data_IF_786053735233
#
_entry.id   IF_786053735233
#
_cell.length_a   1.000
_cell.length_b   1.000
_cell.length_c   1.000
_cell.angle_alpha   90.00
_cell.angle_beta   90.00
_cell.angle_gamma   90.00
#
_symmetry.space_group_name_H-M   'P 1'
#
loop_
_entity.id
_entity.type
_entity.pdbx_description
1 polymer ?
#
# COMPACT_ATOMS: atom_id res chain seq x y z
N UNK A 1 -33.94 10.35 -49.97
CA UNK A 1 -32.56 9.81 -49.69
C UNK A 1 -32.87 11.24 -48.80
N UNK A 2 -32.92 11.33 -47.50
CA UNK A 2 -33.26 12.14 -46.09
C UNK A 2 -31.15 11.89 -45.67
N UNK A 3 -31.16 12.66 -45.20
CA UNK A 3 -29.63 13.20 -44.43
C UNK A 3 -30.58 12.76 -42.59
N UNK A 4 -30.07 11.83 -42.10
CA UNK A 4 -29.67 11.40 -40.52
C UNK A 4 -29.18 12.47 -39.70
N UNK A 5 -30.07 13.09 -38.96
CA UNK A 5 -29.48 13.89 -37.64
C UNK A 5 -28.39 13.44 -36.56
N UNK A 6 -27.79 14.17 -36.67
CA UNK A 6 -26.40 13.67 -35.75
C UNK A 6 -26.80 14.21 -34.08
N UNK A 7 -26.61 12.77 -33.35
CA UNK A 7 -26.77 12.82 -32.36
C UNK A 7 -25.60 13.15 -31.24
N UNK A 8 -26.06 14.12 -30.34
CA UNK A 8 -24.90 15.12 -29.56
C UNK A 8 -24.85 14.42 -28.25
N UNK A 9 -23.28 14.32 -28.65
CA UNK A 9 -22.55 13.57 -27.47
C UNK A 9 -22.31 14.57 -26.12
N UNK A 10 -23.29 13.83 -25.32
CA UNK A 10 -23.46 14.51 -23.68
C UNK A 10 -22.36 14.35 -23.47
N UNK A 11 -21.66 15.68 -22.78
CA UNK A 11 -20.30 16.13 -21.74
C UNK A 11 -20.81 14.91 -20.25
N UNK A 12 -20.59 13.79 -20.15
CA UNK A 12 -20.58 13.15 -19.06
C UNK A 12 -19.80 13.78 -17.46
N UNK A 13 -20.03 14.50 -17.12
CA UNK A 13 -19.67 15.02 -15.27
C UNK A 13 -19.17 14.02 -14.70
N UNK A 14 -17.70 13.85 -14.83
CA UNK A 14 -17.15 12.58 -13.45
C UNK A 14 -17.35 12.94 -12.31
N UNK A 15 -17.71 12.13 -11.84
CA UNK A 15 -18.32 12.67 -9.98
C UNK A 15 -16.85 12.88 -9.38
N UNK A 16 -16.87 13.86 -8.40
CA UNK A 16 -15.97 14.19 -7.81
C UNK A 16 -15.36 12.94 -6.91
N UNK A 17 -14.63 12.41 -7.27
CA UNK A 17 -13.47 11.39 -6.62
C UNK A 17 -13.38 11.52 -5.18
N UNK A 18 -13.83 10.80 -4.23
CA UNK A 18 -13.85 10.91 -2.65
C UNK A 18 -12.25 10.75 -2.70
N UNK A 19 -11.83 11.60 -1.44
CA UNK A 19 -9.94 11.33 -1.55
C UNK A 19 -9.66 10.23 -1.04
N UNK A 20 -8.98 9.69 -1.41
CA UNK A 20 -8.00 7.97 -0.98
C UNK A 20 -7.60 7.84 0.52
N UNK A 21 -8.32 7.69 1.60
CA UNK A 21 -8.37 8.16 2.95
C UNK A 21 -6.97 7.70 3.17
N UNK A 22 -6.05 8.08 3.68
CA UNK A 22 -4.82 7.60 4.71
C UNK A 22 -4.70 7.79 5.84
N UNK A 23 -5.93 7.86 6.05
CA UNK A 23 -6.23 8.46 7.82
C UNK A 23 -6.68 7.63 8.66
N UNK A 24 -6.48 6.29 8.78
CA UNK A 24 -6.67 4.89 9.54
C UNK A 24 -5.24 5.36 10.44
N UNK A 25 -5.30 6.30 11.59
CA UNK A 25 -4.62 6.41 12.47
C UNK A 25 -5.47 6.93 14.19
N UNK A 26 -5.05 6.54 15.29
CA UNK A 26 -5.60 6.49 16.49
C UNK A 26 -6.67 7.53 16.24
N UNK A 27 -7.95 7.74 16.99
CA UNK A 27 -9.25 8.63 17.29
C UNK A 27 -8.17 10.36 17.07
N UNK A 28 -7.34 10.86 17.79
CA UNK A 28 -7.10 12.11 17.94
C UNK A 28 -5.82 12.36 16.68
N UNK A 29 -5.40 11.33 15.64
CA UNK A 29 -4.88 11.29 14.66
C UNK A 29 -5.85 11.63 13.58
N UNK A 30 -6.59 10.49 13.35
CA UNK A 30 -8.01 10.82 12.88
C UNK A 30 -8.65 12.08 12.73
N UNK A 31 -8.35 13.21 13.66
CA UNK A 31 -9.10 14.30 14.04
C UNK A 31 -8.06 14.92 13.42
N UNK A 32 -6.17 15.01 13.52
CA UNK A 32 -6.40 15.71 12.78
C UNK A 32 -5.45 15.78 11.39
N UNK A 33 -5.66 14.68 11.09
CA UNK A 33 -5.62 14.29 9.32
C UNK A 33 -7.02 15.06 8.46
N UNK A 34 -8.01 14.74 9.37
CA UNK A 34 -9.42 15.03 8.49
C UNK A 34 -9.40 16.81 8.66
N UNK A 35 -8.76 17.82 9.63
CA UNK A 35 -7.73 19.02 9.52
C UNK A 35 -7.20 19.18 8.55
N UNK A 36 -5.94 18.39 8.67
CA UNK A 36 -4.74 19.11 7.34
C UNK A 36 -5.25 18.49 5.91
N UNK A 37 -6.41 17.84 5.92
CA UNK A 37 -6.87 17.31 4.60
C UNK A 37 -7.77 18.45 4.32
N UNK A 38 -8.86 19.13 5.40
CA UNK A 38 -9.20 20.58 4.93
C UNK A 38 -8.87 21.77 4.64
N UNK A 39 -7.39 21.36 5.53
CA UNK A 39 -6.82 22.93 5.13
C UNK A 39 -6.22 23.12 3.40
N UNK A 40 -5.61 21.84 3.37
CA UNK A 40 -4.97 21.42 2.08
C UNK A 40 -6.13 21.46 0.77
N UNK A 41 -7.31 21.25 0.84
CA UNK A 41 -8.90 21.35 0.14
C UNK A 41 -8.92 23.06 0.58
N UNK A 42 -9.17 23.62 0.97
CA UNK A 42 -9.22 25.35 0.97
C UNK A 42 -7.75 26.10 0.26
N UNK A 43 -6.57 25.77 0.85
CA UNK A 43 -5.48 26.06 0.00
C UNK A 43 -5.43 25.64 -1.77
N UNK A 44 -6.22 24.87 -2.05
CA UNK A 44 -6.22 24.65 -3.59
C UNK A 44 -7.47 25.32 -4.11
N UNK A 45 -8.75 25.47 -3.54
CA UNK A 45 -9.60 26.40 -3.87
C UNK A 45 -8.92 28.00 -3.90
N UNK A 46 -8.38 28.46 -2.88
CA UNK A 46 -7.98 29.43 -3.11
C UNK A 46 -6.86 29.67 -4.22
N UNK A 47 -5.73 28.72 -4.81
CA UNK A 47 -4.90 28.59 -5.26
C UNK A 47 -5.64 29.14 -6.97
N UNK A 48 -6.70 27.93 -7.02
CA UNK A 48 -7.53 28.16 -8.46
C UNK A 48 -8.20 29.45 -8.39
N UNK A 49 -8.51 29.82 -7.51
CA UNK A 49 -9.24 31.39 -7.52
C UNK A 49 -8.71 32.71 -7.98
N UNK A 50 -7.31 32.62 -7.66
CA UNK A 50 -6.05 33.49 -7.80
C UNK A 50 -5.64 33.01 -9.21
N UNK A 51 -5.33 31.95 -9.74
CA UNK A 51 -4.88 31.60 -11.12
C UNK A 51 -6.30 32.33 -11.87
N UNK A 52 -7.69 31.76 -11.58
CA UNK A 52 -8.61 32.83 -12.66
C UNK A 52 -8.86 34.21 -12.80
N UNK A 53 -8.87 34.58 -11.50
CA UNK A 53 -9.03 35.98 -11.10
C UNK A 53 -7.69 36.64 -12.08
N UNK A 54 -6.36 36.17 -12.06
CA UNK A 54 -5.15 36.89 -12.57
C UNK A 54 -5.44 36.47 -14.21
N UNK A 55 -6.42 35.86 -14.60
CA UNK A 55 -6.05 35.33 -16.24
C UNK A 55 -5.18 34.57 -16.39
N UNK A 56 -4.09 33.61 -15.28
CA UNK A 56 -3.55 33.38 -15.53
C UNK A 56 -3.18 31.74 -16.16
N UNK A 57 -4.54 30.96 -15.59
CA UNK A 57 -5.13 29.58 -16.09
C UNK A 57 -4.91 29.44 -17.43
N UNK A 58 -4.69 28.10 -17.95
CA UNK A 58 -4.55 27.88 -19.27
C UNK A 58 -5.55 26.57 -19.26
N UNK A 59 -5.86 26.09 -20.47
CA UNK A 59 -6.52 25.18 -20.71
C UNK A 59 -6.00 23.66 -20.22
N UNK A 60 -6.18 22.60 -19.96
CA UNK A 60 -7.99 22.30 -19.58
C UNK A 60 -8.47 23.14 -18.39
N UNK A 61 -9.80 23.70 -18.86
CA UNK A 61 -10.85 23.71 -18.21
C UNK A 61 -11.83 22.83 -17.44
N UNK A 62 -12.55 22.50 -16.62
CA UNK A 62 -12.48 23.77 -15.61
C UNK A 62 -10.95 22.87 -14.65
N UNK A 63 -10.11 24.24 -13.77
CA UNK A 63 -9.12 23.62 -13.67
C UNK A 63 -8.74 23.02 -12.14
N UNK A 64 -10.13 23.27 -11.73
CA UNK A 64 -10.85 22.69 -10.36
C UNK A 64 -10.57 21.25 -10.20
N UNK A 65 -9.90 20.01 -9.74
CA UNK A 65 -9.41 18.40 -9.64
C UNK A 65 -8.46 18.50 -10.64
N UNK A 66 -7.70 19.24 -10.75
CA UNK A 66 -6.09 18.80 -11.68
C UNK A 66 -5.10 20.04 -11.12
N UNK A 67 -4.14 19.53 -11.50
CA UNK A 67 -2.96 20.31 -11.29
C UNK A 67 -3.08 21.58 -12.62
N UNK A 68 -3.15 22.43 -12.08
CA UNK A 68 -3.73 23.83 -13.53
C UNK A 68 -2.87 24.19 -13.78
N UNK A 69 -2.95 24.05 -15.44
CA UNK A 69 -1.87 24.49 -16.22
C UNK A 69 -2.08 25.97 -16.28
N UNK A 70 -0.97 26.80 -16.76
CA UNK A 70 -0.30 27.92 -16.58
C UNK A 70 -0.08 28.67 -17.41
N UNK A 71 0.34 29.97 -17.39
CA UNK A 71 1.25 31.31 -18.29
C UNK A 71 2.22 31.26 -18.35
N UNK A 72 3.55 30.47 -19.00
CA UNK A 72 4.76 30.10 -18.38
C UNK A 72 5.17 29.51 -18.32
N UNK A 73 4.65 28.02 -18.22
CA UNK A 73 4.87 27.22 -17.81
C UNK A 73 5.92 26.30 -18.67
N UNK A 74 6.12 26.62 -20.06
CA UNK A 74 7.39 26.89 -20.63
C UNK A 74 8.80 27.31 -20.09
N UNK A 75 8.20 28.67 -19.38
CA UNK A 75 9.34 29.35 -19.13
C UNK A 75 9.90 28.62 -17.98
N UNK A 76 9.24 28.28 -16.77
CA UNK A 76 9.17 27.63 -15.94
C UNK A 76 10.43 26.64 -16.49
N UNK A 77 9.97 25.28 -17.14
CA UNK A 77 10.08 23.76 -17.53
C UNK A 77 12.02 24.80 -18.32
N UNK A 78 12.02 25.86 -19.43
CA UNK A 78 13.57 25.90 -19.67
C UNK A 78 14.18 26.84 -18.42
N UNK A 79 13.78 27.18 -17.49
CA UNK A 79 14.58 27.55 -15.86
C UNK A 79 15.02 25.98 -15.49
N UNK A 80 13.96 25.56 -15.44
CA UNK A 80 14.51 23.96 -14.91
C UNK A 80 15.96 23.21 -15.47
N UNK A 81 15.80 23.71 -17.28
CA UNK A 81 16.98 23.19 -18.00
C UNK A 81 18.32 23.63 -17.76
N UNK A 82 18.15 24.45 -16.59
CA UNK A 82 19.83 25.78 -16.58
C UNK A 82 20.09 24.92 -15.21
N UNK A 83 19.44 24.79 -14.39
CA UNK A 83 19.67 23.12 -13.16
C UNK A 83 20.83 22.25 -13.26
N UNK A 84 21.69 22.64 -11.97
CA UNK A 84 22.56 21.09 -12.47
C UNK A 84 22.07 20.01 -12.18
N UNK A 85 21.16 20.08 -11.20
CA UNK A 85 20.13 18.38 -10.71
C UNK A 85 19.51 17.96 -12.37
N UNK A 86 19.06 19.08 -13.26
CA UNK A 86 18.62 18.40 -14.39
C UNK A 86 19.40 17.96 -15.32
N UNK A 87 20.40 18.92 -15.20
CA UNK A 87 21.72 18.56 -16.54
C UNK A 87 22.54 17.27 -16.25
N UNK A 88 22.90 17.42 -15.08
CA UNK A 88 23.21 15.99 -14.64
C UNK A 88 22.35 14.90 -15.00
N UNK A 89 20.63 14.76 -14.68
CA UNK A 89 20.25 13.58 -14.87
C UNK A 89 20.01 13.14 -16.68
N UNK A 90 19.99 11.56 -16.71
CA UNK A 90 20.10 11.22 -17.85
C UNK A 90 18.43 10.52 -17.77
N UNK A 91 17.95 10.11 -16.80
CA UNK A 91 16.38 9.61 -16.56
C UNK A 91 15.71 10.30 -15.51
N UNK A 92 14.06 11.04 -15.75
CA UNK A 92 13.66 11.68 -15.09
C UNK A 92 12.28 11.11 -14.66
N UNK A 93 11.64 11.07 -13.69
CA UNK A 93 10.55 10.46 -13.17
C UNK A 93 9.28 12.34 -13.74
N UNK A 94 8.47 12.27 -14.66
CA UNK A 94 7.35 13.53 -14.76
C UNK A 94 6.17 12.71 -14.81
N UNK A 95 5.40 13.59 -13.99
CA UNK A 95 3.85 13.20 -13.61
C UNK A 95 3.05 14.22 -14.89
N UNK A 96 2.10 13.29 -15.49
CA UNK A 96 1.72 13.56 -16.63
C UNK A 96 0.65 14.43 -16.89
N UNK A 97 0.64 15.48 -15.62
CA UNK A 97 -0.08 16.83 -16.18
C UNK A 97 0.13 17.52 -17.06
N UNK A 98 -0.66 18.63 -17.61
CA UNK A 98 -0.58 19.09 -18.77
C UNK A 98 0.74 20.39 -18.07
N UNK A 99 0.40 21.14 -17.03
CA UNK A 99 1.73 22.12 -16.86
C UNK A 99 3.28 21.55 -16.93
N UNK A 100 3.18 20.05 -16.69
CA UNK A 100 4.30 19.55 -17.17
C UNK A 100 5.00 19.02 -18.36
N UNK A 101 3.84 18.82 -18.95
CA UNK A 101 4.24 18.61 -20.58
C UNK A 101 5.05 19.49 -20.97
N UNK A 102 5.61 20.86 -20.85
CA UNK A 102 6.85 21.42 -21.48
C UNK A 102 8.29 20.83 -20.77
N UNK A 103 7.98 20.25 -19.43
CA UNK A 103 9.20 19.96 -19.01
C UNK A 103 9.54 17.87 -19.81
N UNK A 104 8.75 17.28 -19.89
CA UNK A 104 8.70 15.69 -21.29
C UNK A 104 9.30 16.33 -22.00
N UNK A 105 8.47 17.11 -22.63
CA UNK A 105 9.12 17.36 -24.28
C UNK A 105 10.68 18.11 -24.15
N UNK A 106 10.92 18.33 -23.23
CA UNK A 106 12.32 19.29 -23.13
C UNK A 106 13.65 18.33 -22.76
N UNK A 107 13.08 17.09 -21.85
CA UNK A 107 13.84 16.16 -21.23
C UNK A 107 13.59 14.82 -22.29
N UNK A 108 12.92 14.66 -23.09
CA UNK A 108 13.02 13.71 -24.28
C UNK A 108 13.99 14.68 -25.79
N UNK A 109 13.64 15.82 -25.84
CA UNK A 109 15.02 16.88 -26.36
C UNK A 109 15.87 16.78 -26.21
N UNK A 110 16.63 16.55 -24.76
CA UNK A 110 17.68 16.58 -24.43
C UNK A 110 18.82 15.37 -24.51
N UNK A 111 17.99 14.34 -24.88
CA UNK A 111 18.14 13.17 -24.82
C UNK A 111 18.24 12.70 -23.59
N UNK A 112 17.52 12.59 -22.64
CA UNK A 112 16.86 11.88 -21.42
C UNK A 112 15.92 10.62 -21.29
N UNK A 113 15.70 10.01 -21.06
CA UNK A 113 14.64 9.18 -20.46
C UNK A 113 13.70 9.62 -19.85
N UNK A 114 12.48 9.48 -19.91
CA UNK A 114 10.92 10.07 -19.36
C UNK A 114 10.50 8.62 -19.04
N UNK A 115 10.04 8.62 -17.43
CA UNK A 115 9.74 8.03 -16.79
C UNK A 115 8.06 8.20 -16.69
N UNK A 116 6.67 7.77 -17.00
CA UNK A 116 5.60 8.83 -16.79
C UNK A 116 4.72 8.18 -15.64
N UNK A 117 4.19 8.19 -15.11
CA UNK A 117 2.99 7.07 -14.08
C UNK A 117 1.85 7.02 -15.43
N UNK A 118 1.51 5.42 -15.09
CA UNK A 118 0.17 5.01 -15.97
C UNK A 118 -0.82 5.87 -14.87
N UNK A 119 -2.05 6.49 -15.59
CA UNK A 119 -2.98 6.65 -14.98
C UNK A 119 -4.02 5.63 -13.65
N UNK A 120 -3.85 6.37 -12.91
CA UNK A 120 -4.21 5.43 -11.03
C UNK A 120 -3.00 4.34 -11.39
N UNK A 121 -2.03 4.10 -11.48
CA UNK A 121 -1.25 2.78 -11.05
C UNK A 121 -1.66 1.92 -11.63
N UNK A 122 -2.18 1.86 -12.66
CA UNK A 122 -2.77 0.65 -13.59
C UNK A 122 -1.84 0.10 -13.76
N UNK A 123 -0.78 -0.16 -14.15
CA UNK A 123 0.65 -0.59 -14.56
C UNK A 123 2.25 0.68 -13.62
N UNK A 124 2.92 -0.09 -13.40
CA UNK A 124 3.70 0.69 -13.01
C UNK A 124 4.20 2.51 -13.48
N UNK A 125 4.99 2.29 -15.07
CA UNK A 125 5.32 3.42 -15.64
C UNK A 125 5.16 3.31 -17.11
N UNK A 126 5.14 4.23 -17.77
CA UNK A 126 5.72 4.39 -19.29
C UNK A 126 7.07 4.96 -19.33
N UNK A 127 7.77 4.49 -20.02
CA UNK A 127 9.33 4.72 -20.24
C UNK A 127 9.21 4.56 -21.33
N UNK A 128 9.90 6.09 -21.75
CA UNK A 128 10.17 6.78 -23.12
C UNK A 128 11.22 6.98 -23.08
N UNK A 129 11.96 6.15 -24.04
CA UNK A 129 13.39 6.89 -24.14
C UNK A 129 14.17 7.74 -25.70
N UNK A 130 15.04 8.63 -25.25
CA UNK A 130 14.82 9.44 -26.20
C UNK A 130 15.71 9.05 -28.03
N UNK A 131 15.73 7.39 -27.73
CA UNK A 131 16.28 7.03 -29.52
C UNK A 131 14.87 6.27 -29.53
N UNK A 132 13.57 6.19 -29.16
CA UNK A 132 12.45 5.86 -29.53
C UNK A 132 11.77 7.31 -30.28
N UNK A 133 12.02 8.29 -30.19
CA UNK A 133 11.02 9.44 -30.23
C UNK A 133 12.01 9.99 -31.83
N UNK A 134 11.05 10.55 -32.67
CA UNK A 134 11.49 10.56 -33.78
C UNK A 134 11.89 12.22 -33.40
N UNK A 135 12.89 12.75 -34.52
CA UNK A 135 13.63 14.26 -33.80
C UNK A 135 12.13 15.21 -34.20
N UNK A 136 11.48 16.16 -33.70
CA UNK A 136 10.58 16.88 -33.78
C UNK A 136 8.86 16.56 -33.50
N UNK A 137 9.00 15.36 -32.92
CA UNK A 137 8.14 14.54 -32.28
C UNK A 137 7.74 14.43 -30.58
N UNK A 138 9.12 15.50 -29.85
CA UNK A 138 9.76 14.93 -28.47
C UNK A 138 8.40 15.23 -27.99
N UNK A 139 7.20 16.65 -28.20
CA UNK A 139 5.92 16.90 -27.52
C UNK A 139 5.00 16.68 -27.94
N UNK A 140 5.04 15.43 -29.17
CA UNK A 140 3.96 14.57 -29.06
C UNK A 140 4.04 13.43 -28.08
N UNK A 141 5.38 12.45 -28.16
CA UNK A 141 5.88 11.74 -27.38
C UNK A 141 5.73 12.56 -25.92
N UNK A 142 5.36 13.12 -25.33
CA UNK A 142 5.46 13.58 -23.72
C UNK A 142 4.12 14.11 -23.74
N UNK A 143 3.01 13.87 -24.58
CA UNK A 143 1.11 13.95 -24.85
C UNK A 143 1.12 12.80 -23.79
N UNK A 144 -0.07 12.81 -22.64
CA UNK A 144 -0.47 11.19 -21.99
C UNK A 144 -1.32 10.82 -22.96
N UNK A 145 -2.09 12.04 -24.63
CA UNK A 145 -3.04 10.57 -24.94
C UNK A 145 -2.37 9.94 -25.87
N UNK A 146 -1.00 10.36 -26.68
CA UNK A 146 -0.19 9.77 -27.51
C UNK A 146 1.66 8.98 -27.48
N UNK A 147 1.79 9.34 -25.87
CA UNK A 147 2.44 8.86 -24.91
C UNK A 147 3.00 7.11 -25.50
N UNK A 148 1.84 6.75 -25.78
CA UNK A 148 2.27 5.03 -25.19
C UNK A 148 2.51 4.78 -27.12
N UNK A 149 2.02 5.45 -27.88
CA UNK A 149 3.00 5.41 -29.26
C UNK A 149 4.42 5.50 -29.23
N UNK A 150 5.02 5.61 -28.56
CA UNK A 150 6.61 5.90 -28.40
C UNK A 150 7.13 5.35 -27.10
N UNK A 151 6.24 4.91 -26.24
CA UNK A 151 6.78 4.41 -25.21
C UNK A 151 6.20 2.95 -25.04
N UNK A 152 7.52 2.18 -23.70
CA UNK A 152 7.26 1.02 -23.43
C UNK A 152 6.65 0.96 -22.48
N UNK A 153 5.62 0.55 -21.89
CA UNK A 153 4.79 0.31 -20.40
C UNK A 153 6.08 -0.68 -19.79
N UNK A 154 6.70 -0.70 -18.68
CA UNK A 154 7.67 -0.99 -17.76
C UNK A 154 6.75 -1.56 -16.64
N UNK A 155 6.93 -3.05 -15.86
CA UNK A 155 7.02 -4.17 -14.66
C UNK A 155 7.27 -3.23 -13.74
N UNK A 156 7.08 -3.37 -12.61
CA UNK A 156 7.62 -3.35 -10.97
C UNK A 156 9.09 -4.04 -11.02
N UNK A 157 9.52 -5.21 -11.04
CA UNK A 157 10.28 -6.22 -11.57
C UNK A 157 11.21 -5.63 -12.39
N UNK A 158 10.98 -4.53 -13.67
CA UNK A 158 11.93 -3.94 -14.51
C UNK A 158 12.26 -2.51 -13.89
N UNK A 159 11.62 -1.89 -12.94
CA UNK A 159 11.46 -0.08 -12.30
C UNK A 159 12.41 -0.66 -10.92
N UNK A 160 13.80 -1.41 -10.68
CA UNK A 160 14.27 -1.34 -10.17
C UNK A 160 15.92 -0.11 -10.46
N UNK A 161 16.49 -0.01 -9.97
CA UNK A 161 17.81 1.12 -9.92
C UNK A 161 18.43 0.97 -11.21
N UNK A 162 19.15 -0.70 -11.36
CA UNK A 162 20.11 -1.13 -12.14
C UNK A 162 19.12 -1.23 -13.60
N UNK A 163 18.04 -1.48 -13.64
CA UNK A 163 17.24 -1.61 -14.60
C UNK A 163 16.40 -0.63 -15.03
N UNK A 164 16.14 0.65 -14.60
CA UNK A 164 15.09 1.70 -14.48
C UNK A 164 15.95 3.13 -13.83
N UNK A 165 17.28 3.15 -14.05
CA UNK A 165 17.52 4.08 -13.15
C UNK A 165 16.71 5.62 -13.33
N UNK A 166 16.28 6.16 -12.28
CA UNK A 166 15.84 7.39 -11.87
C UNK A 166 16.57 8.38 -11.19
N UNK A 167 16.69 9.88 -11.76
CA UNK A 167 17.86 10.60 -11.06
C UNK A 167 17.29 12.15 -10.62
N UNK A 168 16.06 11.87 -11.00
CA UNK A 168 15.29 13.45 -10.77
C UNK A 168 13.65 13.22 -10.95
N UNK A 169 13.12 13.33 -9.80
CA UNK A 169 11.31 13.27 -9.56
C UNK A 169 10.71 14.68 -10.26
N UNK A 170 9.82 14.90 -11.21
CA UNK A 170 9.34 16.10 -11.38
C UNK A 170 7.76 16.02 -11.42
N UNK A 171 7.21 16.60 -9.68
CA UNK A 171 5.96 16.45 -9.19
C UNK A 171 5.00 17.54 -9.63
N UNK A 172 3.70 17.21 -10.14
CA UNK A 172 2.95 18.38 -10.50
C UNK A 172 2.33 19.08 -9.02
N UNK A 173 2.36 20.47 -8.98
CA UNK A 173 1.09 20.53 -7.01
C UNK A 173 0.13 21.61 -7.82
N UNK A 174 -0.57 21.77 -7.03
CA UNK A 174 -1.71 22.69 -7.03
C UNK A 174 -1.16 23.90 -6.23
N UNK A 175 -0.79 23.42 -5.14
CA UNK A 175 -0.15 24.98 -4.16
C UNK A 175 1.20 23.76 -3.49
N UNK A 176 2.30 25.14 -3.31
CA UNK A 176 3.22 24.96 -2.50
C UNK A 176 3.44 25.60 -1.61
N UNK A 177 4.58 25.48 -0.15
CA UNK A 177 5.03 26.92 0.53
C UNK A 177 6.24 26.59 -0.08
N UNK A 178 7.26 28.17 0.45
CA UNK A 178 8.65 28.28 0.15
C UNK A 178 9.67 27.06 0.78
N UNK A 179 9.04 26.50 2.05
CA UNK A 179 10.03 25.75 2.64
C UNK A 179 9.50 24.12 1.60
N UNK A 180 8.49 24.27 0.84
CA UNK A 180 9.08 23.09 0.56
C UNK A 180 7.21 22.16 0.85
N UNK A 181 6.89 22.34 1.37
CA UNK A 181 5.48 21.60 1.74
C UNK A 181 4.53 21.77 0.20
N UNK A 182 3.80 20.73 0.13
CA UNK A 182 3.19 19.94 -1.24
C UNK A 182 1.93 19.84 -1.13
N UNK A 183 1.07 20.40 -2.05
CA UNK A 183 -0.40 19.73 -2.31
C UNK A 183 -0.63 19.88 -3.65
N UNK A 184 -0.74 18.26 -4.14
CA UNK A 184 -0.91 18.07 -4.99
C UNK A 184 -3.03 17.83 -5.38
N UNK A 185 -3.69 17.44 -6.34
CA UNK A 185 -4.98 17.33 -6.90
C UNK A 185 -5.99 16.81 -5.45
N UNK A 186 -5.18 16.43 -4.72
CA UNK A 186 -6.05 15.65 -3.64
C UNK A 186 -6.20 14.03 -3.52
N UNK A 187 -5.63 13.41 -4.89
CA UNK A 187 -5.93 12.26 -5.10
C UNK A 187 -4.47 11.07 -4.54
N UNK A 188 -3.94 12.14 -4.14
CA UNK A 188 -2.25 10.84 -3.35
C UNK A 188 -1.67 10.28 -4.32
N UNK A 189 -1.70 10.01 -5.88
CA UNK A 189 -0.77 9.45 -6.68
C UNK A 189 0.16 10.09 -6.75
N UNK A 190 0.98 11.01 -6.51
CA UNK A 190 2.28 11.10 -6.79
C UNK A 190 3.06 11.23 -5.52
N UNK A 191 2.60 11.09 -4.46
CA UNK A 191 2.87 10.67 -2.72
C UNK A 191 3.19 9.02 -3.28
N UNK A 192 1.97 7.96 -3.54
CA UNK A 192 2.29 6.71 -3.49
C UNK A 192 3.58 6.31 -4.93
N UNK A 193 3.78 7.23 -5.80
CA UNK A 193 4.42 7.20 -7.00
C UNK A 193 6.01 7.08 -6.81
N UNK A 194 5.79 8.41 -5.49
CA UNK A 194 7.83 8.31 -4.78
C UNK A 194 7.83 7.18 -3.98
N UNK A 195 7.07 6.86 -2.67
CA UNK A 195 6.89 5.95 -2.00
C UNK A 195 7.23 4.24 -2.50
N UNK A 196 6.42 4.33 -4.01
CA UNK A 196 6.81 3.07 -4.81
C UNK A 196 7.75 3.00 -5.29
N UNK A 197 8.68 3.94 -5.83
CA UNK A 197 10.01 4.03 -6.20
C UNK A 197 11.40 3.54 -4.86
N UNK A 198 10.71 4.27 -3.79
CA UNK A 198 11.99 4.14 -2.58
C UNK A 198 11.70 2.16 -2.22
N UNK A 199 10.45 1.87 -2.22
CA UNK A 199 10.08 0.00 -2.17
C UNK A 199 10.89 -0.70 -3.16
N UNK A 200 11.25 -0.24 -4.74
CA UNK A 200 11.29 -0.85 -5.71
C UNK A 200 13.17 -0.57 -5.35
N UNK A 201 13.63 0.07 -4.54
CA UNK A 201 15.26 0.31 -3.86
C UNK A 201 15.50 1.51 -4.31
N UNK A 202 15.10 2.52 -5.32
CA UNK A 202 15.62 3.67 -5.61
C UNK A 202 16.08 4.54 -4.22
N UNK A 203 16.90 4.89 -4.44
CA UNK A 203 17.52 6.20 -3.39
C UNK A 203 16.50 7.27 -3.72
N UNK A 204 16.74 8.41 -1.89
CA UNK A 204 16.38 9.03 -2.11
C UNK A 204 16.67 10.21 -3.12
N UNK A 205 15.34 10.53 -3.59
CA UNK A 205 15.10 11.16 -5.54
C UNK A 205 15.37 12.86 -5.01
N UNK A 206 16.14 13.63 -5.74
CA UNK A 206 15.58 15.20 -5.90
C UNK A 206 14.04 15.05 -6.08
N UNK A 207 13.34 16.34 -5.91
CA UNK A 207 12.30 16.50 -6.05
C UNK A 207 12.23 17.81 -6.44
N UNK A 208 11.10 17.86 -7.78
CA UNK A 208 10.93 19.56 -8.21
C UNK A 208 9.59 19.29 -8.34
N UNK A 209 9.03 20.99 -8.46
CA UNK A 209 7.86 21.22 -8.90
C UNK A 209 7.93 22.60 -10.19
N UNK A 210 6.85 22.42 -11.15
CA UNK A 210 7.01 23.62 -11.95
C UNK A 210 5.70 24.09 -11.46
N UNK A 211 5.59 25.73 -10.99
CA UNK A 211 4.31 26.20 -10.68
C UNK A 211 4.17 26.97 -11.39
N UNK A 212 2.80 27.88 -11.31
CA UNK A 212 3.01 29.73 -11.15
C UNK A 212 3.29 30.47 -9.78
N UNK A 213 3.48 31.29 -9.61
CA UNK A 213 3.77 32.41 -8.29
C UNK A 213 2.91 32.52 -7.64
N UNK A 214 1.53 32.30 -8.38
CA UNK A 214 0.30 32.50 -7.59
C UNK A 214 0.19 31.13 -6.76
N UNK A 215 0.36 30.22 -7.64
CA UNK A 215 0.57 28.76 -6.39
C UNK A 215 1.51 28.51 -5.40
N UNK A 216 2.05 29.64 -4.92
CA UNK A 216 2.90 29.61 -3.86
C UNK A 216 2.16 30.23 -2.71
N UNK A 217 2.06 29.56 -1.77
CA UNK A 217 1.29 29.83 -0.38
C UNK A 217 2.01 29.87 1.07
N UNK A 218 1.68 30.68 1.93
CA UNK A 218 2.34 30.77 3.04
C UNK A 218 2.74 29.65 3.54
N UNK A 219 1.94 29.03 3.85
CA UNK A 219 1.30 27.79 5.02
C UNK A 219 0.61 26.20 4.59
N UNK A 220 1.27 25.46 4.53
CA UNK A 220 0.17 24.10 4.09
C UNK A 220 0.72 22.66 5.25
N UNK A 221 0.01 22.67 5.47
CA UNK A 221 0.06 21.51 6.71
C UNK A 221 0.48 19.68 6.32
N UNK A 222 1.31 19.58 6.64
CA UNK A 222 2.29 18.38 6.11
C UNK A 222 2.15 16.92 6.97
N UNK A 223 1.88 16.43 6.45
CA UNK A 223 1.31 14.96 6.76
C UNK A 223 2.59 14.02 6.52
N UNK A 224 3.22 13.14 7.19
CA UNK A 224 4.46 12.19 6.93
C UNK A 224 4.37 11.40 6.00
N UNK A 225 3.20 11.15 4.74
CA UNK A 225 3.54 10.49 3.59
C UNK A 225 3.28 11.59 2.35
N UNK A 226 3.35 12.76 3.04
CA UNK A 226 3.15 14.00 1.74
C UNK A 226 5.07 13.90 0.57
N UNK A 227 4.99 14.20 -0.62
CA UNK A 227 6.05 14.40 -0.97
C UNK A 227 6.66 15.83 -0.92
N UNK A 228 7.53 15.79 -0.13
CA UNK A 228 7.76 17.31 -0.06
C UNK A 228 9.01 17.56 -1.78
N UNK A 229 8.99 18.96 -1.42
CA UNK A 229 9.48 19.28 -2.77
C UNK A 229 11.05 20.07 -2.41
N UNK A 230 12.10 19.58 -2.89
CA UNK A 230 13.21 20.13 -2.75
C UNK A 230 13.70 21.73 -3.89
N UNK A 231 13.22 21.71 -4.71
CA UNK A 231 13.11 22.83 -5.64
C UNK A 231 12.14 23.61 -6.47
N UNK A 232 11.39 24.59 -6.32
CA UNK A 232 10.44 25.29 -7.38
C UNK A 232 10.61 26.04 -7.78
N UNK A 233 10.55 26.04 -9.11
CA UNK A 233 10.74 26.76 -10.34
C UNK A 233 9.51 27.04 -10.90
N UNK A 234 9.47 28.48 -10.73
CA UNK A 234 8.23 29.75 -11.43
C UNK A 234 9.00 30.00 -12.91
N UNK A 235 8.15 31.03 -13.52
CA UNK A 235 8.49 31.42 -14.63
C UNK A 235 9.64 32.51 -14.45
N UNK A 236 9.33 33.02 -12.68
CA UNK A 236 10.07 34.60 -13.00
C UNK A 236 11.32 33.68 -11.77
N UNK A 237 11.58 33.16 -11.08
CA UNK A 237 12.29 32.53 -9.93
C UNK A 237 12.81 31.26 -9.90
N UNK A 238 13.36 30.42 -9.22
CA UNK A 238 14.28 29.05 -8.49
C UNK A 238 14.36 29.55 -7.19
N UNK A 239 12.78 28.34 -6.07
CA UNK A 239 13.21 28.52 -4.86
C UNK A 239 14.69 27.39 -4.72
N UNK A 240 15.19 27.14 -3.67
CA UNK A 240 16.21 26.01 -3.14
C UNK A 240 15.12 25.68 -1.83
N UNK A 241 13.93 25.02 -1.41
CA UNK A 241 13.25 24.84 -0.53
C UNK A 241 13.97 24.73 0.69
N UNK A 242 15.28 24.16 0.73
CA UNK A 242 16.25 23.26 2.06
C UNK A 242 15.06 22.36 2.89
N UNK A 243 14.15 21.41 2.63
CA UNK A 243 12.65 21.94 3.09
C UNK A 243 13.03 20.77 4.56
N UNK A 244 12.54 20.87 5.46
CA UNK A 244 12.93 20.26 6.81
C UNK A 244 11.65 18.90 6.81
N UNK A 245 10.89 18.80 6.08
CA UNK A 245 9.98 17.83 5.75
C UNK A 245 10.53 16.68 5.20
N UNK A 246 10.59 15.58 5.50
CA UNK A 246 11.37 14.14 5.18
C UNK A 246 10.25 13.87 3.96
N UNK A 247 11.09 12.92 3.01
CA UNK A 247 10.31 12.50 1.86
C UNK A 247 9.69 11.25 2.39
N UNK A 248 9.14 10.61 1.72
CA UNK A 248 8.57 9.39 1.66
C UNK A 248 9.26 8.14 1.71
N UNK A 249 9.63 7.32 3.14
CA UNK A 249 10.64 6.27 2.49
C UNK A 249 10.49 4.97 2.38
N UNK A 250 9.00 4.63 1.76
CA UNK A 250 8.25 3.65 1.18
C UNK A 250 6.57 3.70 2.27
N UNK A 251 5.97 2.31 1.12
CA UNK A 251 4.62 2.22 1.25
C UNK A 251 4.44 2.20 2.73
N UNK A 252 3.26 3.13 3.25
CA UNK A 252 2.71 2.50 4.23
C UNK A 252 1.59 1.50 4.55
N UNK A 253 1.88 0.39 4.33
CA UNK A 253 1.19 -0.53 4.14
C UNK A 253 0.01 -0.66 5.40
N UNK A 254 0.45 -0.03 6.45
CA UNK A 254 -0.05 -0.41 7.50
C UNK A 254 -1.64 0.61 7.15
N UNK A 255 -1.61 1.82 6.49
CA UNK A 255 -2.59 2.72 6.20
C UNK A 255 -3.05 2.32 4.58
N UNK A 256 -2.54 1.14 3.90
CA UNK A 256 -3.26 0.95 2.40
C UNK A 256 -4.77 0.28 3.10
N UNK A 257 -6.11 0.15 2.31
CA UNK A 257 -6.98 -0.20 2.54
C UNK A 257 -7.08 -1.19 1.66
N UNK A 258 -8.72 -1.71 1.82
CA UNK A 258 -8.63 -2.63 0.39
C UNK A 258 -9.49 -2.22 -0.80
N UNK A 259 -10.04 -1.12 -0.83
CA UNK A 259 -10.54 -0.23 -1.98
C UNK A 259 -9.18 0.29 -2.03
N UNK A 260 -7.99 0.82 -1.93
CA UNK A 260 -6.81 1.58 -1.99
C UNK A 260 -6.13 0.06 -3.25
N UNK A 261 -6.15 -0.87 -2.80
CA UNK A 261 -5.68 -2.09 -3.17
C UNK A 261 -6.33 -2.77 -4.45
N UNK A 262 -7.59 -2.20 -4.60
CA UNK A 262 -8.36 -2.53 -5.57
C UNK A 262 -8.47 -1.42 -6.48
N UNK A 263 -8.18 -0.06 -6.23
CA UNK A 263 -7.86 1.20 -6.94
C UNK A 263 -7.16 0.89 -7.49
N UNK A 264 -5.39 0.50 -7.06
CA UNK A 264 -4.44 0.51 -7.31
C UNK A 264 -3.44 -1.12 -7.51
N UNK A 265 -3.60 -1.74 -8.48
CA UNK A 265 -3.06 -3.44 -8.98
C UNK A 265 -1.75 -3.40 -8.57
N UNK A 266 -1.31 -1.62 -8.61
CA UNK A 266 0.46 -1.92 -8.51
C UNK A 266 0.46 -2.05 -7.09
N UNK A 267 -0.09 -1.77 -6.03
CA UNK A 267 -0.07 -1.96 -4.75
C UNK A 267 -0.15 -3.48 -4.42
N UNK A 268 -0.97 -4.61 -4.83
CA UNK A 268 -0.64 -5.89 -4.72
C UNK A 268 0.46 -6.70 -5.60
N UNK A 269 0.95 -5.92 -6.84
CA UNK A 269 1.88 -6.49 -7.54
C UNK A 269 3.03 -5.85 -6.44
N UNK A 270 3.11 -4.97 -5.96
CA UNK A 270 4.71 -4.68 -4.98
C UNK A 270 4.53 -5.43 -3.72
N UNK A 271 3.35 -5.75 -3.17
CA UNK A 271 3.13 -7.12 -2.08
C UNK A 271 4.13 -8.04 -2.21
N UNK A 272 2.98 -8.69 -3.24
CA UNK A 272 3.85 -9.81 -4.10
C UNK A 272 5.32 -9.99 -4.46
N UNK A 273 5.59 -8.90 -4.79
CA UNK A 273 7.37 -9.09 -4.91
C UNK A 273 8.19 -8.65 -3.63
N UNK A 274 7.41 -7.96 -2.65
CA UNK A 274 8.02 -8.05 -1.24
C UNK A 274 7.39 -8.59 -0.24
N UNK A 275 6.78 -10.17 -0.34
CA UNK A 275 5.89 -10.54 0.44
C UNK A 275 6.84 -11.42 1.70
N UNK A 276 7.80 -11.69 1.29
CA UNK A 276 8.88 -11.76 2.68
C UNK A 276 9.09 -11.13 3.79
N UNK A 277 8.93 -9.81 3.50
CA UNK A 277 8.41 -8.57 4.60
C UNK A 277 6.98 -8.35 5.05
N UNK A 278 6.33 -8.80 4.20
CA UNK A 278 4.58 -8.43 4.71
C UNK A 278 4.16 -9.34 6.04
N UNK A 279 3.84 -8.87 6.64
CA UNK A 279 3.00 -9.69 7.67
C UNK A 279 1.63 -9.58 7.89
N UNK A 280 0.73 -10.89 8.18
CA UNK A 280 -0.51 -11.03 8.44
C UNK A 280 -0.92 -10.05 9.81
N UNK A 281 -1.62 -8.98 9.63
CA UNK A 281 -2.15 -8.62 10.88
C UNK A 281 -2.90 -9.82 11.90
N UNK A 282 -2.90 -9.29 13.40
CA UNK A 282 -3.70 -10.88 14.19
C UNK A 282 -5.20 -10.34 14.27
N UNK A 283 -5.59 -10.99 14.25
CA UNK A 283 -7.09 -11.40 14.33
C UNK A 283 -7.24 -11.49 15.91
N UNK A 284 -7.12 -10.62 17.22
CA UNK A 284 -7.69 -11.04 18.42
C UNK A 284 -8.52 -9.95 19.28
N UNK A 285 -9.29 -10.55 20.04
CA UNK A 285 -10.12 -9.59 21.00
C UNK A 285 -10.32 -10.36 22.39
N UNK A 286 -10.69 -9.45 23.22
CA UNK A 286 -10.74 -9.73 24.61
C UNK A 286 -12.24 -10.56 24.10
N UNK A 287 -12.53 -11.76 25.56
CA UNK A 287 -13.34 -12.68 25.62
C UNK A 287 -13.46 -13.61 24.72
N UNK A 288 -12.51 -14.26 23.74
CA UNK A 288 -12.45 -15.04 22.61
C UNK A 288 -12.26 -16.47 23.21
N UNK A 289 -13.52 -17.15 22.24
CA UNK A 289 -13.55 -18.77 23.13
C UNK A 289 -12.60 -19.70 22.59
N UNK A 290 -11.94 -19.32 21.70
CA UNK A 290 -10.69 -20.13 20.89
C UNK A 290 -10.03 -18.97 19.79
N UNK A 291 -8.75 -19.01 19.89
CA UNK A 291 -7.86 -18.78 18.71
C UNK A 291 -6.83 -19.73 18.53
N UNK A 292 -6.77 -19.33 16.77
CA UNK A 292 -6.17 -20.56 16.25
C UNK A 292 -4.66 -19.85 15.83
N UNK A 293 -3.67 -20.67 16.32
CA UNK A 293 -2.19 -20.30 16.15
C UNK A 293 -1.31 -21.22 15.07
N UNK A 294 -1.34 -20.36 13.58
CA UNK A 294 -0.65 -20.94 12.57
C UNK A 294 1.08 -21.06 13.28
N UNK A 295 1.78 -21.04 12.12
CA UNK A 295 3.24 -21.54 12.19
C UNK A 295 4.24 -19.85 12.03
N UNK A 296 3.62 -19.77 10.48
CA UNK A 296 3.73 -18.36 10.05
C UNK A 296 3.02 -17.94 8.71
N UNK A 297 3.29 -17.08 8.20
CA UNK A 297 2.26 -16.84 7.20
C UNK A 297 3.04 -17.20 5.71
N UNK A 298 2.56 -18.04 5.19
CA UNK A 298 2.92 -18.10 3.83
C UNK A 298 3.14 -17.19 2.97
N UNK A 299 3.70 -17.13 1.37
CA UNK A 299 3.66 -15.90 0.61
C UNK A 299 2.08 -16.05 -0.18
N UNK A 300 1.28 -16.51 -0.08
CA UNK A 300 -0.48 -16.15 -0.74
C UNK A 300 -1.09 -15.68 0.59
N UNK A 301 -0.70 -15.60 2.16
CA UNK A 301 -1.04 -14.95 2.78
C UNK A 301 -0.28 -13.61 3.77
N UNK A 302 1.26 -14.14 3.11
CA UNK A 302 1.36 -12.56 3.20
C UNK A 302 1.66 -11.54 1.93
N UNK A 303 1.08 -11.88 1.24
CA UNK A 303 0.51 -11.13 -0.27
C UNK A 303 -0.82 -10.84 0.07
N UNK A 304 -1.82 -11.71 0.39
CA UNK A 304 -3.38 -10.68 0.66
C UNK A 304 -2.91 -10.37 1.96
N UNK A 305 -2.81 -10.76 3.19
CA UNK A 305 -2.36 -10.12 4.07
C UNK A 305 -3.76 -10.32 5.13
N UNK A 306 -3.94 -11.90 4.69
CA UNK A 306 -5.30 -12.54 5.26
C UNK A 306 -4.52 -14.15 5.75
N UNK A 307 -5.46 -14.72 7.09
CA UNK A 307 -4.75 -16.10 6.99
C UNK A 307 -5.10 -16.89 6.37
N UNK A 308 -4.01 -17.59 6.07
CA UNK A 308 -4.54 -19.16 5.31
C UNK A 308 -5.09 -18.85 4.13
N UNK A 309 -4.52 -18.08 3.55
CA UNK A 309 -5.46 -17.61 2.20
C UNK A 309 -4.47 -18.84 0.69
N UNK A 310 -3.37 -18.99 1.31
CA UNK A 310 -2.78 -20.57 0.14
C UNK A 310 -4.34 -21.33 0.06
N UNK A 311 -3.92 -21.73 -1.48
CA UNK A 311 -4.78 -22.17 -2.37
C UNK A 311 -5.07 -23.90 -2.29
N UNK A 312 -3.94 -24.03 -1.52
CA UNK A 312 -4.14 -25.66 -1.17
C UNK A 312 -3.85 -26.15 0.73
N UNK A 313 -4.21 -24.53 1.04
CA UNK A 313 -4.61 -24.85 2.19
C UNK A 313 -5.92 -24.97 3.31
N UNK A 314 -5.95 -25.88 3.86
CA UNK A 314 -7.77 -26.56 3.92
C UNK A 314 -8.32 -25.82 5.43
N UNK A 315 -7.28 -24.88 5.81
CA UNK A 315 -8.28 -23.94 7.33
C UNK A 315 -9.61 -23.73 7.33
N UNK A 316 -9.89 -23.24 6.45
CA UNK A 316 -11.55 -22.22 6.38
C UNK A 316 -12.70 -23.66 6.17
N UNK A 317 -12.06 -24.62 5.94
CA UNK A 317 -13.10 -25.61 5.20
C UNK A 317 -12.78 -26.67 6.47
N UNK A 318 -11.80 -27.31 7.25
CA UNK A 318 -11.99 -27.18 8.29
C UNK A 318 -12.34 -26.77 9.60
N UNK A 319 -12.25 -25.19 9.37
CA UNK A 319 -13.08 -24.84 10.42
C UNK A 319 -14.54 -24.78 10.05
N UNK A 320 -15.46 -24.76 9.39
CA UNK A 320 -16.92 -24.46 8.96
C UNK A 320 -16.98 -26.45 9.04
N UNK A 321 -16.60 -27.42 8.28
CA UNK A 321 -16.77 -28.83 8.90
C UNK A 321 -16.95 -29.25 9.84
N UNK A 322 -16.01 -28.40 11.01
CA UNK A 322 -16.04 -29.05 12.52
C UNK A 322 -16.71 -28.29 13.31
N UNK A 323 -17.64 -27.28 12.80
CA UNK A 323 -18.46 -26.53 13.32
C UNK A 323 -18.52 -25.42 13.77
N UNK A 324 -17.43 -24.60 13.98
CA UNK A 324 -16.49 -23.76 14.48
C UNK A 324 -17.81 -22.22 13.97
N UNK A 325 -17.71 -22.39 12.29
CA UNK A 325 -18.29 -21.40 11.96
C UNK A 325 -19.79 -21.86 11.01
N UNK A 326 -20.32 -20.82 10.27
CA UNK A 326 -21.87 -21.58 9.45
C UNK A 326 -21.75 -21.85 8.27
N UNK A 327 -20.22 -21.43 8.05
CA UNK A 327 -20.42 -21.58 6.20
C UNK A 327 -18.61 -21.46 5.83
N UNK A 328 -18.30 -22.20 4.75
CA UNK A 328 -16.83 -21.53 3.85
C UNK A 328 -16.73 -19.97 4.39
N UNK A 329 -15.26 -19.71 4.99
CA UNK A 329 -15.01 -18.49 4.62
C UNK A 329 -13.90 -18.53 3.84
N UNK A 330 -13.78 -17.23 3.42
CA UNK A 330 -12.83 -16.54 2.46
C UNK A 330 -12.13 -16.02 3.32
N UNK A 331 -10.63 -16.37 2.77
CA UNK A 331 -9.43 -15.32 3.87
C UNK A 331 -9.50 -14.10 3.84
N UNK A 332 -10.31 -13.62 3.33
CA UNK A 332 -10.50 -11.57 3.39
C UNK A 332 -11.20 -11.04 4.40
N UNK A 333 -12.35 -12.71 4.78
CA UNK A 333 -13.25 -12.69 5.80
C UNK A 333 -12.59 -12.94 7.09
N UNK A 334 -11.32 -13.36 7.65
CA UNK A 334 -11.00 -13.54 8.29
C UNK A 334 -11.03 -12.79 9.88
N UNK A 335 -11.28 -11.14 9.54
CA UNK A 335 -11.65 -10.29 10.41
C UNK A 335 -13.02 -10.99 10.79
N UNK A 336 -13.52 -11.33 10.52
CA UNK A 336 -15.22 -11.80 11.36
C UNK A 336 -15.28 -12.55 12.26
N UNK A 337 -14.03 -13.53 11.85
CA UNK A 337 -13.79 -14.91 13.59
C UNK A 337 -14.60 -14.24 14.69
N UNK A 338 -14.00 -12.87 15.22
CA UNK A 338 -14.35 -12.62 16.58
C UNK A 338 -16.04 -12.82 16.90
N UNK A 339 -16.92 -12.66 15.44
CA UNK A 339 -18.51 -12.95 15.74
C UNK A 339 -19.03 -13.98 16.17
N UNK A 340 -17.75 -14.65 15.85
CA UNK A 340 -18.29 -16.44 16.66
C UNK A 340 -17.17 -16.69 17.50
N UNK A 341 -17.03 -15.57 18.63
CA UNK A 341 -15.96 -16.14 19.73
C UNK A 341 -14.54 -16.39 19.56
N UNK A 342 -14.16 -16.53 18.29
CA UNK A 342 -12.60 -17.37 17.61
C UNK A 342 -11.51 -15.83 17.13
N UNK A 343 -10.07 -16.07 17.21
CA UNK A 343 -9.35 -15.51 16.66
C UNK A 343 -8.11 -16.39 15.85
N UNK A 344 -7.25 -15.61 15.04
CA UNK A 344 -5.99 -16.09 14.35
C UNK A 344 -5.15 -15.66 14.48
N UNK A 345 -4.16 -15.94 14.69
CA UNK A 345 -2.83 -15.23 14.90
C UNK A 345 -1.91 -16.80 14.29
N UNK A 346 -0.63 -15.70 14.64
CA UNK A 346 0.98 -17.07 14.06
C UNK A 346 1.66 -16.78 15.10
N UNK A 347 2.53 -17.99 15.25
CA UNK A 347 3.54 -18.14 16.53
C UNK A 347 5.55 -17.29 15.72
N UNK A 348 5.14 -17.19 14.57
CA UNK A 348 6.56 -16.58 13.95
C UNK A 348 5.66 -15.35 13.04
N UNK A 349 5.92 -14.14 13.00
CA UNK A 349 5.11 -13.06 12.04
C UNK A 349 6.01 -12.98 10.04
N UNK A 350 7.31 -13.99 10.40
CA UNK A 350 8.22 -13.39 9.59
C UNK A 350 7.68 -14.56 8.36
N UNK A 351 7.19 -14.19 6.89
CA UNK A 351 6.48 -14.81 5.81
C UNK A 351 7.85 -15.80 5.08
N UNK A 352 7.46 -17.06 4.99
CA UNK A 352 8.59 -18.07 4.40
C UNK A 352 7.55 -18.44 3.66
N UNK A 353 8.83 -19.43 2.83
CA UNK A 353 8.35 -20.36 1.55
C UNK A 353 7.34 -21.67 1.97
N UNK A 354 7.87 -21.87 3.32
CA UNK A 354 7.89 -22.69 4.25
C UNK A 354 8.30 -23.02 5.42
N UNK A 355 8.15 -24.10 6.50
CA UNK A 355 8.57 -24.38 7.44
C UNK A 355 9.93 -24.60 7.49
N UNK A 356 10.61 -25.04 6.19
CA UNK A 356 12.38 -25.47 6.69
C UNK A 356 12.73 -23.99 6.78
N UNK A 357 11.92 -23.00 6.02
CA UNK A 357 12.90 -21.23 6.38
C UNK A 357 12.89 -20.87 7.37
N UNK A 358 12.64 -21.78 8.77
CA UNK A 358 12.57 -20.68 10.17
C UNK A 358 13.29 -21.84 10.69
N UNK A 359 13.96 -21.15 11.68
CA UNK A 359 14.96 -21.53 12.85
C UNK A 359 13.75 -21.85 14.04
N UNK A 360 15.05 -22.68 14.79
CA UNK A 360 14.42 -22.91 16.33
C UNK A 360 14.12 -21.84 16.80
N UNK A 361 14.70 -20.52 17.18
CA UNK A 361 15.38 -19.82 17.60
C UNK A 361 14.61 -18.71 17.25
N UNK A 362 13.96 -18.24 16.34
CA UNK A 362 12.80 -18.01 15.81
C UNK A 362 11.23 -18.06 16.39
N UNK A 363 10.96 -19.30 16.27
CA UNK A 363 10.29 -20.50 17.10
C UNK A 363 9.78 -20.35 18.51
N UNK A 364 11.28 -20.12 19.14
CA UNK A 364 11.39 -20.11 20.67
C UNK A 364 11.14 -18.37 20.96
N UNK A 365 11.37 -17.16 20.28
CA UNK A 365 10.99 -16.29 20.37
C UNK A 365 9.53 -15.95 19.96
N UNK A 366 9.32 -16.65 18.95
CA UNK A 366 7.87 -16.11 18.56
C UNK A 366 6.78 -17.08 19.43
N UNK A 367 7.29 -17.73 20.19
CA UNK A 367 6.77 -18.36 21.35
C UNK A 367 6.22 -17.30 23.01
N UNK A 368 7.58 -17.15 23.08
CA UNK A 368 7.56 -16.28 23.65
C UNK A 368 6.72 -15.19 23.93
N UNK A 369 6.49 -14.39 22.57
CA UNK A 369 5.46 -13.20 22.07
C UNK A 369 4.21 -13.98 22.42
N UNK A 370 3.96 -15.20 22.06
CA UNK A 370 2.10 -15.39 21.63
C UNK A 370 1.59 -16.08 23.23
N UNK A 371 2.76 -16.20 24.04
CA UNK A 371 2.22 -16.64 25.75
C UNK A 371 2.03 -15.12 26.09
N UNK A 372 3.23 -13.93 25.73
CA UNK A 372 2.43 -12.28 26.36
C UNK A 372 0.85 -12.29 25.61
N UNK A 373 0.77 -12.40 24.41
CA UNK A 373 -0.63 -12.49 23.88
C UNK A 373 -1.80 -13.40 23.95
N UNK A 374 -1.67 -14.57 24.36
CA UNK A 374 -2.36 -15.15 25.07
C UNK A 374 -2.98 -14.60 26.83
N UNK A 375 -1.75 -14.22 27.52
CA UNK A 375 -1.87 -13.64 28.50
C UNK A 375 -2.80 -12.80 28.70
N UNK A 376 -2.36 -11.25 27.69
CA UNK A 376 -3.16 -10.18 27.37
C UNK A 376 -4.86 -10.38 27.04
N UNK A 377 -5.01 -11.22 25.97
CA UNK A 377 -6.31 -11.68 25.54
C UNK A 377 -7.09 -12.63 26.41
N UNK A 378 -6.68 -13.50 26.86
CA UNK A 378 -7.30 -14.88 28.34
C UNK A 378 -7.99 -15.73 27.23
N UNK A 379 -8.16 -16.36 26.09
CA UNK A 379 -8.73 -16.69 25.19
C UNK A 379 -9.15 -18.41 26.42
N UNK A 380 -10.31 -18.71 25.78
CA UNK A 380 -10.76 -20.14 26.83
C UNK A 380 -9.54 -21.31 26.39
N UNK A 381 -9.54 -21.16 25.15
CA UNK A 381 -8.75 -22.45 23.87
C UNK A 381 -8.24 -21.60 23.11
N UNK A 382 -6.77 -22.08 23.04
CA UNK A 382 -5.49 -21.92 22.07
C UNK A 382 -5.49 -23.20 21.56
N UNK A 383 -5.42 -22.77 20.20
CA UNK A 383 -5.27 -24.48 19.14
C UNK A 383 -4.14 -23.79 18.24
N UNK A 384 -3.12 -24.75 19.18
CA UNK A 384 -1.89 -24.51 18.03
C UNK A 384 -1.60 -25.16 16.74
N UNK A 385 -1.35 -25.31 15.76
CA UNK A 385 -1.70 -25.74 14.58
C UNK A 385 -0.43 -26.25 14.33
N UNK A 386 -0.01 -27.05 14.95
CA UNK A 386 1.48 -28.03 14.83
C UNK A 386 2.46 -28.49 15.73
N UNK A 387 2.55 -29.54 16.16
CA UNK A 387 3.39 -29.84 17.02
C UNK A 387 4.81 -29.14 17.92
N UNK A 388 5.54 -28.52 16.47
CA UNK A 388 6.76 -27.32 16.77
C UNK A 388 5.52 -26.07 17.31
N UNK A 389 5.22 -25.69 16.83
CA UNK A 389 4.37 -24.47 17.27
C UNK A 389 4.03 -24.39 18.93
N UNK A 390 3.28 -25.74 19.38
CA UNK A 390 3.14 -25.87 20.28
C UNK A 390 4.15 -25.99 21.35
N UNK A 391 5.31 -26.67 20.95
CA UNK A 391 6.91 -26.95 21.66
C UNK A 391 6.88 -25.39 21.80
N UNK A 392 7.63 -24.59 20.98
CA UNK A 392 8.01 -23.09 20.61
C UNK A 392 6.74 -22.45 22.14
N UNK A 393 5.87 -22.33 21.84
CA UNK A 393 4.83 -21.80 22.68
C UNK A 393 4.77 -21.98 24.20
N UNK A 394 4.94 -23.79 24.61
CA UNK A 394 5.06 -24.21 25.64
C UNK A 394 6.65 -24.12 26.22
N UNK A 395 7.66 -23.51 25.55
CA UNK A 395 8.89 -23.42 26.17
C UNK A 395 9.67 -24.65 25.85
N UNK A 396 9.26 -25.59 25.15
CA UNK A 396 9.87 -27.08 25.14
C UNK A 396 10.83 -27.23 24.72
N UNK A 397 11.97 -28.29 24.47
CA UNK A 397 12.68 -29.08 23.12
C UNK A 397 12.24 -28.80 21.97
N UNK A 398 12.63 -28.67 21.34
CA UNK A 398 12.26 -29.11 19.85
C UNK A 398 12.14 -30.84 19.24
N UNK A 399 12.47 -31.49 19.83
CA UNK A 399 12.48 -32.83 20.15
C UNK A 399 11.41 -33.95 21.33
N UNK A 400 11.10 -32.73 22.16
CA UNK A 400 10.32 -33.06 23.42
C UNK A 400 8.54 -33.94 22.16
N UNK A 401 8.27 -35.57 23.07
CA UNK A 401 7.11 -35.71 22.44
C UNK A 401 5.78 -34.54 22.89
N UNK A 402 4.87 -34.92 21.83
CA UNK A 402 3.81 -33.83 22.21
C UNK A 402 3.20 -34.77 21.51
N UNK A 403 1.56 -34.94 22.27
CA UNK A 403 0.37 -35.72 21.69
C UNK A 403 -0.51 -34.74 20.83
N UNK A 404 -1.14 -35.06 20.22
CA UNK A 404 -2.79 -34.66 19.73
C UNK A 404 -3.77 -34.29 20.68
N UNK A 405 -4.23 -33.06 20.70
CA UNK A 405 -5.78 -32.98 21.62
C UNK A 405 -5.22 -32.00 22.73
N UNK A 406 -5.84 -32.16 23.94
CA UNK A 406 -5.98 -31.26 24.85
C UNK A 406 -4.77 -31.87 25.84
N UNK A 407 -3.82 -30.50 26.24
CA UNK A 407 -2.70 -30.95 26.87
C UNK A 407 -2.92 -30.65 28.63
N UNK A 408 -2.03 -31.40 29.20
CA UNK A 408 -2.51 -31.59 30.31
C UNK A 408 -2.16 -30.97 31.51
N UNK A 409 -1.31 -29.65 30.47
CA UNK A 409 -0.57 -28.27 31.25
C UNK A 409 -1.09 -27.19 30.56
N UNK A 410 -1.28 -26.13 31.49
CA UNK A 410 -1.03 -24.86 30.80
C UNK A 410 0.34 -24.24 31.31
N UNK A 411 0.30 -23.89 30.12
CA UNK A 411 1.28 -22.40 29.67
C UNK A 411 1.27 -21.30 30.35
N UNK A 412 0.09 -20.91 29.69
CA UNK A 412 -0.65 -19.43 30.48
C UNK A 412 -1.65 -20.41 31.60
N UNK A 413 -1.85 -20.09 32.90
CA UNK A 413 -2.89 -20.27 33.98
C UNK A 413 -4.04 -19.48 33.14
N UNK A 414 -4.66 -20.72 33.38
CA UNK A 414 -6.55 -20.35 33.41
C UNK A 414 -6.62 -20.54 31.55
N UNK A 415 -5.70 -21.15 30.92
CA UNK A 415 -5.98 -21.20 29.54
C UNK A 415 -5.76 -22.17 29.20
N UNK A 416 -6.85 -22.86 28.23
CA UNK A 416 -6.66 -24.41 27.81
C UNK A 416 -5.90 -24.30 26.60
N UNK A 417 -5.03 -25.81 26.24
CA UNK A 417 -4.16 -25.72 25.28
C UNK A 417 -4.26 -26.87 24.38
N UNK A 418 -4.86 -26.73 23.14
CA UNK A 418 -5.15 -28.28 22.51
C UNK A 418 -3.59 -27.94 20.87
N UNK A 419 -3.43 -29.39 20.69
CA UNK A 419 -2.52 -29.40 19.76
C UNK A 419 -2.81 -30.28 18.30
N UNK A 420 -3.37 -28.89 17.64
CA UNK A 420 -3.79 -29.72 16.04
C UNK A 420 -3.17 -30.15 14.94
N UNK A 421 -3.21 -30.55 13.90
CA UNK A 421 -2.20 -30.55 13.04
C UNK A 421 -2.51 -29.52 12.09
N UNK A 422 -0.99 -29.11 10.93
CA UNK A 422 -1.41 -28.19 10.43
C UNK A 422 -2.00 -28.30 9.11
N UNK A 423 -3.39 -27.17 8.98
CA UNK A 423 -4.51 -27.76 7.61
C UNK A 423 -3.57 -27.17 6.54
N UNK A 424 -2.40 -26.94 6.41
CA UNK A 424 -1.68 -27.37 5.05
C UNK A 424 -2.09 -28.57 4.20
N UNK A 425 -1.90 -28.42 2.76
CA UNK A 425 -1.84 -29.36 1.76
C UNK A 425 -0.90 -30.43 1.96
N UNK A 426 0.37 -29.64 2.33
CA UNK A 426 1.63 -30.40 2.40
C UNK A 426 1.70 -31.30 3.82
N UNK A 427 0.84 -31.43 4.99
CA UNK A 427 0.41 -32.09 6.05
C UNK A 427 0.24 -33.83 5.82
N UNK A 428 1.39 -34.16 6.15
CA UNK A 428 1.40 -35.80 6.35
C UNK A 428 -0.14 -36.63 7.44
N UNK A 429 -0.59 -35.73 7.55
CA UNK A 429 -2.20 -36.19 9.18
C UNK A 429 -3.34 -35.70 7.97
N UNK A 430 -4.16 -37.04 7.59
CA UNK A 430 -5.14 -36.93 6.88
C UNK A 430 -6.50 -36.45 7.16
N UNK A 431 -6.69 -35.94 6.25
CA UNK A 431 -8.01 -34.81 6.23
C UNK A 431 -9.10 -35.33 7.38
N UNK A 432 -9.64 -37.20 7.18
CA UNK A 432 -10.44 -37.30 8.45
C UNK A 432 -10.17 -36.73 9.67
N UNK A 433 -8.86 -37.48 9.88
CA UNK A 433 -7.97 -37.07 10.81
C UNK A 433 -8.21 -35.71 11.80
N UNK A 434 -7.61 -34.69 10.99
CA UNK A 434 -7.22 -33.09 11.35
C UNK A 434 -9.12 -32.73 11.67
N UNK A 435 -9.86 -33.18 10.97
CA UNK A 435 -11.22 -33.10 11.15
C UNK A 435 -11.92 -33.53 12.64
N UNK A 436 -11.29 -34.62 12.71
CA UNK A 436 -11.76 -35.29 14.01
C UNK A 436 -11.31 -34.39 15.30
N UNK A 437 -10.23 -34.07 15.36
CA UNK A 437 -9.67 -33.74 16.48
C UNK A 437 -9.99 -32.40 16.42
N UNK A 438 -10.21 -30.90 15.21
CA UNK A 438 -11.04 -29.85 15.52
C UNK A 438 -12.19 -30.19 15.95
N UNK A 439 -13.04 -31.32 15.67
CA UNK A 439 -14.42 -31.47 16.16
C UNK A 439 -14.02 -31.22 17.75
N UNK A 440 -13.14 -32.13 18.16
CA UNK A 440 -12.85 -32.60 19.69
C UNK A 440 -12.64 -31.44 19.87
N UNK A 441 -11.59 -30.31 19.87
CA UNK A 441 -11.71 -29.41 20.40
C UNK A 441 -13.25 -28.28 20.46
N UNK A 442 -14.01 -28.80 19.44
CA UNK A 442 -15.17 -27.84 19.20
C UNK A 442 -16.15 -28.10 20.51
N UNK A 443 -15.96 -29.25 20.44
CA UNK A 443 -16.94 -30.39 21.46
C UNK A 443 -16.36 -29.58 23.26
N UNK A 444 -15.11 -29.86 23.56
CA UNK A 444 -14.93 -29.38 24.79
C UNK A 444 -14.92 -27.75 24.97
N UNK A 445 -15.44 -26.82 23.75
CA UNK A 445 -14.98 -25.59 23.74
C UNK A 445 -16.60 -25.25 24.48
N UNK A 446 -17.85 -26.03 23.70
CA UNK A 446 -19.57 -26.43 23.97
C UNK A 446 -19.12 -26.87 25.41
N UNK A 447 -18.56 -27.61 26.00
CA UNK A 447 -18.81 -28.47 26.91
C UNK A 447 -18.45 -27.44 28.36
N UNK A 448 -17.45 -26.49 28.13
CA UNK A 448 -17.08 -25.55 29.54
C UNK A 448 -18.50 -24.65 29.56
N UNK A 449 -19.08 -24.78 28.72
CA UNK A 449 -20.36 -23.15 28.91
C UNK A 449 -21.54 -23.53 29.33
N UNK A 450 -21.83 -24.90 30.30
CA UNK A 450 -22.53 -25.40 31.49
C UNK A 450 -22.43 -25.46 33.02
N UNK A 451 -20.89 -24.74 33.26
CA UNK A 451 -20.75 -25.18 34.97
C UNK A 451 -20.64 -24.20 35.86
N UNK A 452 -22.11 -23.25 35.64
CA UNK A 452 -22.03 -21.42 36.14
C UNK A 452 -23.00 -21.89 36.49
N UNK A 453 -23.69 -22.55 37.13
CA UNK A 453 -24.96 -22.20 38.02
C UNK A 453 -25.20 -23.64 38.35
N UNK A 454 -24.95 -23.83 40.20
CA UNK A 454 -25.60 -24.52 41.04
C UNK A 454 -24.65 -23.88 42.16
#
# INVERSE_FOLDING_TARGET
>A
MEPAAGEGKGGGRAPAGAGHSWEAGSASEAGSASEAGAAKAAARQEVYRRLREAGAARFPFPIEGRIPNFKGAERAAARLRELDVYRRARALKVNPDTPQLPVRAMALADGKTVYMPTPRLRGAFLRIRPEDVPRGEERRAAQLGRAAEYGRFVTLDEMTPEAAPIDLVVAGAVAVTRDGARAGKGEGYADYEYALLRELGHPELPVVTTVHPLQIVERLPVAPHDLSVDIIVTPDEVIFTRTPYPKPRGIRWEAVTPEDLEAMPVLQELRALHWERMQVPDVLAPGLGAVFVGLNPGRASATAGHHFAGPNNLFWRLLHEAGFVPRVLRPEEDGLLPRWGLGVTNVVPRATRGEADLTWDELRAGGAALREKVARFRPRLVILLGKQVYRAYAGLARTAPVEWGLQPRQTVPGVAEFVAPNPSGRSTVPYAERLRLLREARSWLAGGAGGGQS
#
